data_IF_230129842615
#
_entry.id   IF_230129842615
#
_cell.length_a   1.000
_cell.length_b   1.000
_cell.length_c   1.000
_cell.angle_alpha   90.00
_cell.angle_beta   90.00
_cell.angle_gamma   90.00
#
_symmetry.space_group_name_H-M   'P 1'
#
loop_
_entity.id
_entity.type
_entity.pdbx_description
1 polymer ?
#
# COMPACT_ATOMS: atom_id res chain seq x y z
N UNK A 1 28.78 1.24 -26.46
CA UNK A 1 29.04 1.44 -24.88
C UNK A 1 29.26 3.15 -25.02
N UNK A 2 28.67 4.02 -25.80
CA UNK A 2 29.24 5.46 -26.39
C UNK A 2 27.54 6.20 -25.93
N UNK A 3 26.43 5.31 -25.25
CA UNK A 3 25.47 6.31 -25.55
C UNK A 3 24.71 6.47 -23.75
N UNK A 4 25.66 5.85 -23.08
CA UNK A 4 25.85 5.54 -21.44
C UNK A 4 26.56 7.38 -20.99
N UNK A 5 26.76 8.04 -21.34
CA UNK A 5 28.00 8.93 -20.85
C UNK A 5 27.15 10.11 -20.67
N UNK A 6 25.59 10.01 -20.97
CA UNK A 6 24.52 11.41 -21.08
C UNK A 6 23.75 11.36 -19.78
N UNK A 7 23.75 10.34 -19.29
CA UNK A 7 22.68 10.22 -18.09
C UNK A 7 22.45 11.33 -16.81
N UNK A 8 21.70 12.32 -16.91
CA UNK A 8 21.40 13.12 -16.13
C UNK A 8 21.56 12.67 -14.14
N UNK A 9 22.68 13.07 -13.81
CA UNK A 9 23.37 12.18 -12.08
C UNK A 9 21.81 12.52 -11.81
N UNK A 10 22.19 12.15 -10.48
CA UNK A 10 20.78 12.21 -8.99
C UNK A 10 20.86 13.39 -8.21
N UNK A 11 20.21 14.32 -7.65
CA UNK A 11 20.70 15.09 -6.88
C UNK A 11 19.66 14.11 -5.40
N UNK A 12 20.90 14.85 -4.65
CA UNK A 12 20.52 14.38 -3.64
C UNK A 12 19.48 14.59 -2.57
N UNK A 13 19.13 15.76 -3.03
CA UNK A 13 17.40 15.97 -2.96
C UNK A 13 16.66 15.36 -2.95
N UNK A 14 16.52 14.64 -4.29
CA UNK A 14 15.52 13.80 -4.80
C UNK A 14 14.75 13.19 -3.81
N UNK A 15 13.36 13.09 -4.21
CA UNK A 15 12.83 12.13 -2.97
C UNK A 15 13.13 10.18 -4.15
N UNK A 16 14.14 9.78 -3.40
CA UNK A 16 14.00 8.20 -3.82
C UNK A 16 12.66 7.12 -3.11
N UNK A 17 11.98 7.95 -1.65
CA UNK A 17 10.76 6.64 -1.38
C UNK A 17 9.84 7.68 -1.32
N UNK A 18 8.42 8.06 -1.95
CA UNK A 18 7.79 8.61 -1.58
C UNK A 18 6.84 8.44 -0.93
N UNK A 19 6.43 7.64 -0.76
CA UNK A 19 5.47 6.93 0.57
C UNK A 19 5.88 7.17 2.01
N UNK A 20 7.85 7.35 2.06
CA UNK A 20 7.93 7.18 3.31
C UNK A 20 8.57 9.13 3.83
N UNK A 21 8.36 9.54 2.19
CA UNK A 21 9.40 10.61 2.23
C UNK A 21 10.93 11.01 2.39
N UNK A 22 11.62 9.57 1.43
CA UNK A 22 12.64 9.59 1.92
C UNK A 22 13.54 10.74 1.09
N UNK A 23 14.37 11.02 1.29
CA UNK A 23 15.48 11.54 -0.42
C UNK A 23 16.93 10.97 0.10
N UNK A 24 16.98 10.73 -1.40
CA UNK A 24 18.47 9.86 -2.40
C UNK A 24 19.48 10.24 -1.05
N UNK A 25 19.73 11.24 -0.59
CA UNK A 25 21.42 11.66 0.04
C UNK A 25 21.11 10.79 1.69
N UNK A 26 19.98 10.66 1.89
CA UNK A 26 20.26 9.98 3.20
C UNK A 26 19.92 8.55 3.39
N UNK A 27 19.78 8.37 2.13
CA UNK A 27 19.89 6.34 2.36
C UNK A 27 21.70 6.59 1.51
N UNK A 28 22.30 7.38 0.54
CA UNK A 28 23.15 7.13 0.30
C UNK A 28 24.41 7.66 1.11
N UNK A 29 23.98 8.28 1.66
CA UNK A 29 24.84 8.61 2.75
C UNK A 29 24.66 7.74 4.08
N UNK A 30 23.90 6.70 4.26
CA UNK A 30 23.67 5.45 5.48
C UNK A 30 24.81 4.57 4.76
N UNK A 31 24.82 4.42 3.21
CA UNK A 31 25.26 2.68 2.50
C UNK A 31 26.85 3.68 2.38
N UNK A 32 27.07 4.84 2.41
CA UNK A 32 28.59 5.19 2.94
C UNK A 32 29.14 5.09 3.72
N UNK A 33 28.60 5.16 5.05
CA UNK A 33 28.82 5.07 6.50
C UNK A 33 29.09 3.61 6.49
N UNK A 34 28.24 2.90 6.20
CA UNK A 34 28.41 1.37 6.22
C UNK A 34 29.58 0.88 5.69
N UNK A 35 30.52 2.11 5.30
CA UNK A 35 31.64 0.99 4.07
C UNK A 35 31.03 0.66 2.78
N UNK A 36 29.89 0.56 2.19
CA UNK A 36 29.34 0.26 1.34
C UNK A 36 28.92 -1.81 1.77
N UNK A 37 28.99 -2.01 2.64
CA UNK A 37 29.17 -3.34 3.37
C UNK A 37 27.90 -3.83 3.87
N UNK A 38 26.50 -3.20 3.19
CA UNK A 38 25.27 -3.36 3.51
C UNK A 38 24.38 -3.64 2.67
N UNK A 39 23.71 -5.13 2.37
CA UNK A 39 23.24 -5.35 1.22
C UNK A 39 21.61 -4.95 1.00
N UNK A 40 20.96 -5.36 0.17
CA UNK A 40 19.62 -4.59 0.24
C UNK A 40 18.63 -4.75 1.32
N UNK A 41 18.75 -5.88 1.94
CA UNK A 41 17.84 -5.93 2.95
C UNK A 41 18.17 -4.87 4.82
N UNK A 42 19.31 -4.57 4.64
CA UNK A 42 20.70 -3.92 5.59
C UNK A 42 20.15 -2.37 5.14
N UNK A 43 19.61 -1.84 3.95
CA UNK A 43 19.92 -0.60 3.71
C UNK A 43 18.28 -0.59 4.08
N UNK A 44 17.56 -1.17 3.66
CA UNK A 44 15.77 -0.99 3.91
C UNK A 44 15.83 -1.13 5.32
N UNK A 45 16.20 -2.32 6.07
CA UNK A 45 16.32 -1.80 7.12
C UNK A 45 16.98 -0.67 8.16
N UNK A 46 17.68 0.01 7.71
CA UNK A 46 18.29 1.36 8.35
C UNK A 46 17.69 2.43 7.72
N UNK A 47 17.37 2.24 6.35
CA UNK A 47 16.50 3.26 5.75
C UNK A 47 15.08 3.29 5.98
N UNK A 48 14.33 2.59 6.07
CA UNK A 48 13.31 2.31 6.09
C UNK A 48 12.84 2.42 4.92
N UNK A 49 13.09 3.11 3.63
CA UNK A 49 13.25 3.17 2.28
C UNK A 49 12.15 1.89 1.37
N UNK A 50 11.50 1.64 1.08
CA UNK A 50 11.08 0.40 0.14
C UNK A 50 10.42 -0.24 1.26
N UNK A 51 10.26 -0.49 2.70
CA UNK A 51 9.37 -0.45 3.51
C UNK A 51 7.85 -1.15 3.35
N UNK A 52 6.93 -0.24 2.72
CA UNK A 52 5.82 -0.04 2.54
C UNK A 52 5.44 -0.69 1.25
N UNK A 53 5.63 0.09 -0.01
CA UNK A 53 5.12 -0.10 -1.00
C UNK A 53 5.96 -1.30 -2.26
N UNK A 54 7.31 -1.17 -1.63
CA UNK A 54 8.45 -1.73 -2.68
C UNK A 54 8.95 -1.08 -3.85
N UNK A 55 7.88 0.09 -4.07
CA UNK A 55 8.12 0.79 -5.45
C UNK A 55 9.71 1.20 -5.63
N UNK A 56 10.29 1.84 -4.75
CA UNK A 56 11.28 2.11 -4.66
C UNK A 56 13.12 0.88 -5.08
N UNK A 57 11.91 0.02 -4.92
CA UNK A 57 13.28 -1.07 -4.44
C UNK A 57 14.55 -1.09 -5.80
N UNK A 58 14.26 -0.64 -7.12
CA UNK A 58 15.10 -0.90 -8.26
C UNK A 58 16.07 0.18 -7.79
N UNK A 59 16.05 1.73 -7.36
CA UNK A 59 16.48 2.63 -7.05
C UNK A 59 17.50 2.13 -5.72
N UNK A 60 16.95 1.32 -4.92
CA UNK A 60 17.91 0.66 -3.55
C UNK A 60 18.70 -0.12 -3.87
N UNK A 61 18.71 -1.02 -4.77
CA UNK A 61 18.93 -2.19 -5.69
C UNK A 61 20.43 -1.60 -6.26
N UNK A 62 20.41 -0.52 -7.19
CA UNK A 62 21.00 0.46 -7.89
C UNK A 62 22.09 1.10 -6.53
N UNK A 63 21.67 1.28 -5.81
CA UNK A 63 22.44 2.13 -4.43
C UNK A 63 23.51 0.72 -4.03
N UNK A 64 23.21 -0.01 -3.78
CA UNK A 64 23.81 -1.33 -2.90
C UNK A 64 24.55 -1.95 -4.09
N UNK A 65 24.71 -1.31 -5.69
CA UNK A 65 25.64 -2.03 -6.92
C UNK A 65 24.33 -2.80 -7.31
N UNK A 66 23.55 -3.50 -7.27
CA UNK A 66 22.97 -4.38 -8.34
C UNK A 66 22.25 -3.87 -9.51
N UNK A 67 22.93 -4.22 -10.41
CA UNK A 67 22.56 -3.99 -11.69
C UNK A 67 20.85 -4.57 -12.41
N UNK A 68 19.46 -3.65 -12.55
CA UNK A 68 18.64 -4.32 -12.35
C UNK A 68 17.44 -3.41 -13.23
N UNK A 69 18.21 -2.52 -14.14
CA UNK A 69 17.99 -1.64 -14.97
C UNK A 69 18.40 -2.26 -16.24
N UNK A 70 17.01 -1.60 -17.22
CA UNK A 70 17.52 -1.85 -18.88
C UNK A 70 16.52 -0.50 -19.29
N UNK A 71 17.93 -0.25 -20.21
CA UNK A 71 17.75 1.31 -21.04
C UNK A 71 16.95 0.36 -22.40
N UNK A 72 15.65 1.13 -22.85
CA UNK A 72 15.03 0.59 -23.70
C UNK A 72 14.45 1.94 -24.84
N UNK A 73 14.43 1.33 -25.95
CA UNK A 73 13.76 2.40 -26.90
C UNK A 73 11.92 2.03 -27.00
N UNK A 74 11.18 2.93 -27.69
CA UNK A 74 9.97 2.63 -27.74
C UNK A 74 9.98 2.42 -28.87
N UNK A 75 9.70 1.14 -29.28
CA UNK A 75 9.75 0.10 -30.39
C UNK A 75 7.94 0.21 -31.36
N UNK A 76 6.96 0.65 -30.25
CA UNK A 76 5.86 0.69 -31.09
C UNK A 76 4.51 1.36 -29.77
N UNK A 77 4.30 2.58 -30.69
CA UNK A 77 2.84 2.87 -29.68
C UNK A 77 0.97 2.76 -30.42
N UNK A 78 0.68 2.16 -29.59
CA UNK A 78 -0.75 1.88 -29.85
C UNK A 78 -1.67 2.61 -29.22
N UNK A 79 -3.00 3.64 -29.83
CA UNK A 79 -3.94 4.16 -29.11
C UNK A 79 -5.00 3.12 -29.51
N UNK A 80 -5.57 2.96 -28.23
CA UNK A 80 -6.24 2.29 -27.94
C UNK A 80 -7.86 2.66 -27.75
N UNK A 81 -7.97 3.73 -26.78
CA UNK A 81 -8.58 4.92 -27.05
C UNK A 81 -7.95 6.53 -26.70
N UNK A 82 -8.78 7.32 -26.29
CA UNK A 82 -8.45 8.85 -25.84
C UNK A 82 -7.54 9.26 -24.66
N UNK A 83 -7.81 7.77 -23.61
CA UNK A 83 -7.16 8.29 -22.59
C UNK A 83 -6.23 7.29 -22.66
N UNK A 84 -6.53 5.66 -23.24
CA UNK A 84 -5.67 4.86 -23.03
C UNK A 84 -4.26 4.50 -24.63
N UNK A 85 -3.25 4.62 -24.33
CA UNK A 85 -2.32 3.86 -24.98
C UNK A 85 -1.37 2.62 -24.07
N UNK A 86 -0.85 2.07 -25.35
CA UNK A 86 0.30 1.04 -24.74
C UNK A 86 1.51 1.19 -26.01
N UNK A 87 2.31 1.24 -24.98
CA UNK A 87 3.88 1.08 -25.33
C UNK A 87 4.65 -0.23 -25.21
N UNK A 88 5.45 -0.61 -26.11
CA UNK A 88 6.58 -1.86 -26.23
C UNK A 88 7.77 -0.99 -26.22
N UNK A 89 8.77 -1.84 -25.08
CA UNK A 89 10.16 -1.32 -24.80
C UNK A 89 10.56 -2.67 -25.50
N UNK A 90 11.53 -2.33 -26.37
CA UNK A 90 12.88 -3.40 -26.77
C UNK A 90 14.59 -2.58 -26.17
N UNK A 91 15.18 -3.60 -25.95
CA UNK A 91 16.69 -3.28 -25.54
C UNK A 91 17.35 -3.34 -26.58
N UNK A 92 18.54 -2.36 -26.89
CA UNK A 92 19.76 -2.87 -28.29
C UNK A 92 20.49 -3.93 -28.01
N UNK A 93 19.59 -4.99 -28.15
CA UNK A 93 20.54 -6.30 -28.36
C UNK A 93 20.51 -7.39 -27.44
N UNK A 94 20.03 -7.21 -25.93
CA UNK A 94 19.59 -8.35 -24.56
C UNK A 94 18.80 -8.16 -24.15
N UNK A 95 17.90 -9.83 -24.17
CA UNK A 95 16.37 -10.37 -24.02
C UNK A 95 16.12 -9.68 -22.50
N UNK A 96 15.25 -9.39 -22.49
CA UNK A 96 14.87 -9.31 -20.79
C UNK A 96 14.93 -10.62 -20.03
N UNK A 97 14.78 -10.65 -18.80
CA UNK A 97 14.98 -11.59 -17.81
C UNK A 97 12.96 -12.05 -18.09
N UNK A 98 12.88 -13.32 -17.66
CA UNK A 98 11.40 -13.88 -18.05
C UNK A 98 10.39 -13.26 -16.69
N UNK A 99 9.49 -12.30 -17.17
CA UNK A 99 8.72 -12.31 -16.11
C UNK A 99 7.67 -13.15 -15.69
N UNK A 100 6.69 -13.40 -14.53
CA UNK A 100 5.36 -13.95 -14.40
C UNK A 100 4.53 -13.01 -15.00
N UNK A 101 2.91 -13.28 -15.44
CA UNK A 101 1.68 -13.20 -15.79
C UNK A 101 1.38 -12.29 -14.28
N UNK A 102 1.13 -10.84 -14.62
CA UNK A 102 0.91 -10.05 -13.42
C UNK A 102 1.53 -9.61 -12.84
N UNK A 103 3.34 -9.23 -13.22
CA UNK A 103 4.19 -8.76 -12.61
C UNK A 103 4.43 -7.33 -13.25
N UNK A 104 4.93 -6.73 -12.46
CA UNK A 104 4.98 -4.83 -12.81
C UNK A 104 6.29 -4.59 -13.00
N UNK A 105 6.51 -3.61 -13.77
CA UNK A 105 8.10 -2.65 -14.23
C UNK A 105 8.18 -1.56 -13.28
N UNK A 106 9.21 -0.98 -13.34
CA UNK A 106 9.17 0.36 -12.96
C UNK A 106 9.73 1.06 -14.22
N UNK A 107 8.77 2.38 -14.39
CA UNK A 107 9.23 2.61 -15.64
C UNK A 107 10.01 4.36 -15.33
N UNK A 108 11.42 4.78 -15.45
CA UNK A 108 11.99 5.94 -15.39
C UNK A 108 12.32 6.70 -16.39
N UNK A 109 11.87 7.51 -16.74
CA UNK A 109 12.59 9.32 -17.29
C UNK A 109 12.73 10.58 -16.76
N UNK A 110 13.58 11.24 -17.53
CA UNK A 110 14.23 11.91 -17.32
C UNK A 110 12.66 13.37 -17.75
N UNK A 111 12.14 14.05 -16.95
CA UNK A 111 10.94 14.51 -16.92
C UNK A 111 11.05 16.15 -16.64
N UNK A 112 11.09 17.44 -17.45
CA UNK A 112 11.19 18.66 -16.51
C UNK A 112 12.55 18.90 -15.88
N UNK A 113 13.46 18.00 -16.18
CA UNK A 113 15.08 18.72 -15.10
C UNK A 113 14.60 17.24 -13.71
N UNK A 114 13.77 16.81 -13.36
CA UNK A 114 13.84 15.70 -12.42
C UNK A 114 13.64 14.53 -13.31
N UNK A 115 14.23 13.65 -12.41
CA UNK A 115 13.46 12.20 -12.36
C UNK A 115 11.77 11.78 -12.27
N UNK A 116 11.81 10.89 -13.00
CA UNK A 116 10.45 10.38 -12.72
C UNK A 116 10.42 8.85 -12.77
N UNK A 117 9.81 8.15 -11.81
CA UNK A 117 9.49 6.80 -11.98
C UNK A 117 8.04 6.36 -11.69
N UNK A 118 7.30 5.67 -11.91
CA UNK A 118 6.01 5.27 -11.97
C UNK A 118 6.21 3.51 -12.04
N UNK A 119 5.57 2.75 -12.02
CA UNK A 119 4.97 1.54 -11.61
C UNK A 119 3.72 1.13 -12.84
N UNK A 120 4.21 0.13 -13.68
CA UNK A 120 3.55 -0.31 -14.60
C UNK A 120 2.94 -1.99 -15.05
N UNK A 121 2.43 -2.11 -14.55
CA UNK A 121 2.33 -3.71 -14.59
C UNK A 121 2.30 -4.21 -16.20
N UNK A 122 3.05 -5.09 -16.40
CA UNK A 122 3.31 -5.90 -17.81
C UNK A 122 1.87 -6.41 -18.55
N UNK A 123 1.52 -6.08 -19.64
CA UNK A 123 0.91 -6.68 -20.53
C UNK A 123 1.05 -7.77 -21.44
N UNK A 124 2.17 -8.10 -21.47
CA UNK A 124 2.90 -9.17 -22.07
C UNK A 124 2.75 -10.78 -21.30
N UNK A 125 2.61 -11.64 -22.30
CA UNK A 125 2.37 -13.07 -21.63
C UNK A 125 3.55 -13.12 -20.68
N UNK A 126 3.71 -14.67 -19.86
CA UNK A 126 4.59 -14.53 -18.77
C UNK A 126 5.83 -15.14 -19.96
N UNK A 127 7.12 -14.69 -19.17
CA UNK A 127 8.76 -15.24 -20.11
C UNK A 127 8.90 -14.59 -21.39
N UNK A 128 7.93 -13.84 -22.07
CA UNK A 128 8.38 -13.13 -23.19
C UNK A 128 9.79 -12.46 -22.70
N UNK A 129 10.55 -12.65 -23.96
CA UNK A 129 11.86 -11.72 -23.65
C UNK A 129 12.33 -10.87 -24.28
N UNK A 130 11.49 -10.82 -25.56
CA UNK A 130 12.26 -9.78 -26.97
C UNK A 130 11.56 -8.37 -26.75
N UNK A 131 10.19 -8.23 -25.75
CA UNK A 131 9.85 -6.92 -25.46
C UNK A 131 9.23 -7.13 -24.11
N UNK A 132 9.12 -5.44 -23.83
CA UNK A 132 8.01 -5.66 -22.74
C UNK A 132 6.73 -4.37 -22.74
N UNK A 133 5.72 -4.96 -22.58
CA UNK A 133 4.59 -4.06 -22.97
C UNK A 133 3.58 -3.44 -21.92
N UNK A 134 3.36 -2.31 -21.79
CA UNK A 134 2.50 -1.59 -20.89
C UNK A 134 1.56 -0.94 -21.28
N UNK A 135 0.38 -1.02 -20.66
CA UNK A 135 -0.94 -0.13 -20.79
C UNK A 135 -1.17 0.93 -20.49
N UNK A 136 -1.03 2.39 -20.38
CA UNK A 136 -0.78 3.58 -19.78
C UNK A 136 -2.35 4.47 -19.91
N UNK A 137 -3.16 4.24 -19.15
CA UNK A 137 -3.83 5.30 -18.91
C UNK A 137 -4.09 6.67 -18.36
N UNK A 138 -4.02 7.63 -18.89
CA UNK A 138 -4.29 9.12 -18.47
C UNK A 138 -4.59 9.76 -17.64
N UNK A 139 -4.00 10.01 -16.68
CA UNK A 139 -4.80 10.65 -15.12
C UNK A 139 -4.69 12.03 -15.74
N UNK A 140 -5.34 12.31 -14.83
CA UNK A 140 -5.09 14.24 -14.48
C UNK A 140 -4.18 14.92 -13.91
N UNK A 141 -3.48 15.74 -14.31
CA UNK A 141 -2.49 16.20 -13.39
C UNK A 141 -1.05 15.23 -13.28
N UNK A 142 -1.13 13.70 -13.69
CA UNK A 142 -0.05 12.63 -13.69
C UNK A 142 1.10 13.07 -14.45
N UNK A 143 2.10 13.29 -13.98
CA UNK A 143 3.25 13.72 -14.33
C UNK A 143 4.07 12.80 -15.90
N UNK A 144 4.16 11.22 -15.40
CA UNK A 144 4.96 10.48 -16.38
C UNK A 144 3.43 9.70 -17.62
N UNK A 145 2.32 9.77 -16.82
CA UNK A 145 1.07 9.33 -17.84
C UNK A 145 1.11 10.53 -18.68
N UNK A 146 1.19 11.64 -18.50
CA UNK A 146 1.03 12.81 -19.34
C UNK A 146 2.40 12.59 -20.48
N UNK A 147 3.09 12.93 -20.35
CA UNK A 147 4.37 12.51 -19.98
C UNK A 147 4.22 11.45 -21.41
N UNK A 148 4.00 10.25 -21.05
CA UNK A 148 4.14 9.08 -22.35
C UNK A 148 2.91 9.08 -22.83
N UNK A 149 2.07 10.02 -22.72
CA UNK A 149 0.99 10.36 -23.79
C UNK A 149 1.45 11.10 -24.85
N UNK A 150 2.49 12.15 -24.96
CA UNK A 150 2.82 12.86 -25.43
C UNK A 150 4.43 12.69 -26.71
N UNK A 151 5.09 11.65 -26.02
CA UNK A 151 6.09 11.27 -26.51
C UNK A 151 5.95 10.57 -28.02
N UNK A 152 7.19 10.54 -29.00
CA UNK A 152 6.92 9.91 -30.16
C UNK A 152 8.04 8.83 -29.55
N UNK A 153 8.42 8.11 -30.71
CA UNK A 153 8.82 6.60 -30.75
C UNK A 153 10.39 6.46 -30.70
N UNK A 154 10.96 7.98 -30.95
CA UNK A 154 12.55 7.94 -31.15
C UNK A 154 13.53 8.45 -30.95
N UNK A 155 13.34 9.07 -29.12
CA UNK A 155 13.83 10.36 -28.83
C UNK A 155 14.26 10.50 -26.78
N UNK A 156 13.79 9.31 -26.42
CA UNK A 156 13.86 9.39 -24.46
C UNK A 156 14.31 8.44 -24.30
N UNK A 157 15.03 8.92 -23.05
CA UNK A 157 16.05 8.41 -22.20
C UNK A 157 14.86 7.44 -21.24
N UNK A 158 14.17 6.48 -21.49
CA UNK A 158 13.72 5.67 -20.56
C UNK A 158 14.59 4.31 -20.18
N UNK A 159 14.35 3.87 -19.09
CA UNK A 159 14.89 2.73 -18.36
C UNK A 159 13.87 2.32 -17.58
N UNK A 160 13.65 0.51 -17.64
CA UNK A 160 12.89 0.07 -17.07
C UNK A 160 13.68 -0.84 -16.25
N UNK A 161 12.91 -1.04 -14.50
CA UNK A 161 13.39 -2.47 -13.92
C UNK A 161 13.52 -3.27 -14.45
N UNK A 162 14.07 -4.41 -13.90
CA UNK A 162 13.57 -5.95 -14.09
C UNK A 162 12.47 -6.26 -12.89
N UNK A 163 11.86 -7.18 -13.46
CA UNK A 163 10.15 -7.68 -13.20
C UNK A 163 10.12 -7.85 -11.99
N UNK A 164 9.03 -7.25 -11.01
CA UNK A 164 9.18 -7.53 -9.87
C UNK A 164 7.44 -7.40 -8.96
N UNK A 165 7.23 -8.24 -8.08
CA UNK A 165 5.40 -8.50 -7.65
C UNK A 165 5.57 -9.91 -7.42
N UNK A 166 5.52 -10.49 -6.50
CA UNK A 166 4.92 -11.56 -6.00
C UNK A 166 3.52 -12.00 -5.96
N UNK A 167 2.48 -10.93 -6.17
CA UNK A 167 1.05 -11.62 -6.32
C UNK A 167 0.55 -11.76 -7.73
N UNK A 168 1.32 -12.59 -7.85
CA UNK A 168 0.52 -13.41 -9.28
C UNK A 168 0.29 -14.47 -8.66
N UNK A 169 -1.05 -15.03 -9.50
CA UNK A 169 -1.87 -16.35 -9.38
C UNK A 169 -0.92 -17.44 -9.68
N UNK A 170 -0.86 -18.58 -9.34
CA UNK A 170 -0.31 -19.79 -9.95
C UNK A 170 -1.11 -20.07 -11.44
N UNK A 171 -0.09 -20.02 -12.45
CA UNK A 171 -1.41 -20.69 -13.68
C UNK A 171 -1.33 -22.25 -14.11
N UNK A 172 -0.52 -22.88 -13.53
CA UNK A 172 -0.91 -24.09 -13.15
C UNK A 172 -1.71 -25.03 -12.05
N UNK A 173 -3.17 -24.81 -12.57
CA UNK A 173 -3.63 -25.35 -11.05
C UNK A 173 -5.26 -25.70 -11.56
N UNK A 174 -5.44 -26.84 -11.08
CA UNK A 174 -6.94 -27.63 -11.54
C UNK A 174 -7.93 -26.73 -10.73
N UNK A 175 -7.95 -25.72 -9.47
CA UNK A 175 -8.66 -24.40 -8.80
C UNK A 175 -9.05 -24.03 -10.22
N UNK A 176 -10.12 -23.60 -10.67
CA UNK A 176 -10.60 -21.90 -11.13
C UNK A 176 -9.90 -20.76 -11.19
N UNK A 177 -9.87 -19.90 -11.59
CA UNK A 177 -9.37 -18.62 -11.69
C UNK A 177 -10.07 -17.27 -11.96
N UNK A 178 -10.97 -16.94 -11.07
CA UNK A 178 -11.96 -15.78 -11.16
C UNK A 178 -11.44 -14.62 -11.01
N UNK A 179 -10.77 -13.97 -12.44
CA UNK A 179 -10.25 -12.28 -12.38
C UNK A 179 -11.24 -11.21 -11.79
N UNK A 180 -11.71 -10.47 -11.18
CA UNK A 180 -12.25 -9.16 -10.93
C UNK A 180 -11.70 -8.28 -10.97
N UNK A 181 -12.05 -7.10 -12.60
CA UNK A 181 -11.23 -6.38 -12.90
C UNK A 181 -11.82 -4.92 -13.35
N UNK A 182 -11.64 -3.55 -12.52
CA UNK A 182 -11.78 -2.48 -12.73
C UNK A 182 -10.72 -1.32 -13.93
N UNK A 183 -11.50 -0.86 -14.71
CA UNK A 183 -10.93 -0.11 -15.43
C UNK A 183 -9.11 -0.45 -15.80
N UNK A 184 -7.97 0.34 -16.00
CA UNK A 184 -6.79 -0.16 -15.83
C UNK A 184 -6.35 -1.28 -15.25
N UNK A 185 -6.88 -1.61 -14.25
CA UNK A 185 -6.66 -2.86 -13.12
C UNK A 185 -6.92 -3.89 -13.98
N UNK A 186 -7.53 -3.91 -15.39
CA UNK A 186 -7.31 -5.11 -16.55
C UNK A 186 -5.78 -5.80 -16.64
N UNK A 187 -4.80 -4.57 -16.72
CA UNK A 187 -3.17 -5.01 -17.36
C UNK A 187 -2.80 -6.39 -16.90
N UNK A 188 -2.88 -6.81 -15.08
CA UNK A 188 -2.70 -8.07 -14.98
C UNK A 188 -3.13 -8.96 -15.36
N UNK A 189 -4.66 -9.20 -15.23
CA UNK A 189 -5.54 -10.24 -15.63
C UNK A 189 -5.26 -10.30 -17.28
N UNK A 190 -4.91 -9.66 -18.41
CA UNK A 190 -4.57 -9.29 -19.67
C UNK A 190 -3.22 -10.19 -19.50
N UNK A 191 -2.39 -9.98 -18.81
CA UNK A 191 -1.26 -10.82 -18.60
C UNK A 191 -1.12 -11.92 -18.38
N UNK A 192 -2.34 -12.70 -17.54
CA UNK A 192 -2.97 -14.02 -17.44
C UNK A 192 -3.34 -14.66 -18.69
N UNK A 193 -4.21 -14.18 -19.03
CA UNK A 193 -5.14 -14.12 -20.18
C UNK A 193 -4.39 -14.36 -21.62
N UNK A 194 -3.36 -14.04 -21.68
CA UNK A 194 -2.21 -13.62 -22.75
C UNK A 194 -1.42 -15.29 -22.47
N UNK A 195 -0.94 -15.34 -21.54
CA UNK A 195 -0.17 -16.62 -20.60
C UNK A 195 -1.35 -17.69 -20.86
N UNK A 196 -1.84 -17.62 -20.32
CA UNK A 196 -3.18 -19.31 -20.26
C UNK A 196 -3.14 -19.47 -22.07
N UNK A 197 -3.85 -18.71 -23.10
CA UNK A 197 -3.89 -18.78 -24.12
C UNK A 197 -2.80 -19.49 -25.23
N UNK A 198 -1.52 -19.15 -24.49
CA UNK A 198 -0.38 -19.73 -25.24
C UNK A 198 0.39 -20.59 -24.70
N UNK A 199 -0.58 -21.01 -23.79
CA UNK A 199 0.50 -22.24 -23.05
C UNK A 199 -0.36 -23.31 -22.73
N UNK A 200 -0.65 -24.23 -23.46
CA UNK A 200 -1.28 -25.68 -22.91
C UNK A 200 -1.26 -26.13 -21.73
N UNK A 201 0.24 -26.06 -21.25
CA UNK A 201 0.40 -26.64 -20.38
C UNK A 201 -0.08 -26.04 -18.89
N UNK A 202 -0.54 -24.69 -19.13
CA UNK A 202 -1.35 -24.16 -18.34
C UNK A 202 -3.07 -24.11 -18.28
N UNK A 203 -3.72 -24.88 -18.45
CA UNK A 203 -4.84 -25.37 -18.76
C UNK A 203 -5.70 -25.20 -17.80
N UNK A 204 -5.51 -24.21 -16.97
CA UNK A 204 -6.68 -23.44 -15.62
C UNK A 204 -7.64 -23.05 -16.19
N UNK A 205 -8.83 -23.13 -15.93
CA UNK A 205 -9.97 -22.60 -16.46
C UNK A 205 -9.90 -20.75 -15.55
N UNK A 206 -10.29 -20.19 -16.14
CA UNK A 206 -10.39 -18.76 -16.05
C UNK A 206 -11.72 -17.68 -16.60
N UNK A 207 -12.13 -17.11 -15.50
CA UNK A 207 -13.42 -16.13 -16.26
C UNK A 207 -12.64 -14.95 -15.57
N UNK A 208 -13.01 -13.39 -16.51
CA UNK A 208 -12.29 -12.65 -16.61
C UNK A 208 -13.72 -11.87 -16.37
N UNK A 209 -14.24 -11.31 -15.12
CA UNK A 209 -15.31 -10.07 -14.93
C UNK A 209 -14.72 -8.84 -15.17
N UNK A 210 -14.86 -7.83 -15.95
CA UNK A 210 -14.03 -6.71 -16.54
C UNK A 210 -14.91 -5.50 -16.45
N UNK A 211 -15.15 -4.75 -15.30
CA UNK A 211 -15.55 -3.42 -15.26
C UNK A 211 -15.15 -2.15 -15.72
N UNK A 212 -15.85 -2.01 -16.50
CA UNK A 212 -15.37 -0.11 -16.77
C UNK A 212 -16.66 1.04 -16.74
N UNK A 213 -16.21 1.92 -17.02
CA UNK A 213 -17.72 3.14 -16.53
C UNK A 213 -18.17 3.29 -18.24
N UNK A 214 -17.44 3.70 -19.16
CA UNK A 214 -18.02 3.11 -20.74
C UNK A 214 -17.69 2.34 -21.44
N UNK A 215 -17.96 2.26 -23.04
CA UNK A 215 -18.13 1.20 -24.09
C UNK A 215 -16.44 1.59 -24.39
N UNK A 216 -16.26 3.03 -24.45
CA UNK A 216 -14.80 3.53 -25.00
C UNK A 216 -13.68 3.07 -23.74
N UNK A 217 -14.03 2.82 -22.50
CA UNK A 217 -13.17 2.54 -21.40
C UNK A 217 -12.51 0.95 -21.67
N UNK A 218 -13.70 0.22 -22.45
CA UNK A 218 -13.35 -1.27 -22.77
C UNK A 218 -12.19 -1.56 -23.65
N UNK A 219 -11.09 -1.09 -23.14
CA UNK A 219 -9.91 -1.36 -23.90
C UNK A 219 -9.53 -2.99 -24.17
N UNK A 220 -8.83 -3.28 -25.40
CA UNK A 220 -8.60 -5.01 -25.79
C UNK A 220 -9.90 -5.72 -25.42
N UNK A 221 -11.01 -5.26 -25.88
CA UNK A 221 -12.83 -5.76 -25.79
C UNK A 221 -12.45 -7.07 -27.05
N UNK A 222 -11.41 -6.87 -28.33
CA UNK A 222 -11.62 -7.07 -29.84
C UNK A 222 -10.67 -8.75 -29.13
N UNK A 223 -9.60 -8.00 -28.56
CA UNK A 223 -8.54 -9.59 -28.39
C UNK A 223 -8.38 -10.38 -27.30
N UNK A 224 -9.39 -9.90 -26.41
CA UNK A 224 -10.42 -11.02 -25.25
C UNK A 224 -11.14 -11.93 -25.92
N UNK A 225 -12.08 -11.52 -26.92
CA UNK A 225 -13.05 -12.21 -27.51
C UNK A 225 -12.69 -13.17 -27.78
N UNK A 226 -11.45 -12.53 -28.80
CA UNK A 226 -10.89 -13.72 -30.32
C UNK A 226 -9.84 -14.73 -28.98
N UNK A 227 -9.17 -14.61 -27.93
CA UNK A 227 -9.07 -15.34 -26.58
C UNK A 227 -9.64 -16.93 -26.56
N UNK A 228 -10.86 -15.69 -26.21
CA UNK A 228 -11.92 -16.73 -25.50
C UNK A 228 -12.77 -17.56 -26.67
N UNK A 229 -12.96 -16.88 -27.85
CA UNK A 229 -13.35 -18.53 -28.89
C UNK A 229 -12.60 -19.19 -29.14
N UNK A 230 -10.81 -19.33 -29.17
CA UNK A 230 -10.12 -20.02 -29.25
C UNK A 230 -9.59 -20.78 -28.22
N UNK A 231 -10.08 -20.35 -26.63
CA UNK A 231 -9.94 -21.03 -25.47
C UNK A 231 -11.28 -21.56 -24.67
N UNK A 232 -11.13 -22.63 -24.85
CA UNK A 232 -13.10 -23.21 -23.95
C UNK A 232 -12.78 -22.95 -22.64
N UNK A 233 -11.43 -23.01 -21.87
CA UNK A 233 -11.27 -23.03 -20.73
C UNK A 233 -11.56 -21.08 -20.13
N UNK A 234 -11.61 -20.32 -21.13
CA UNK A 234 -11.57 -18.69 -20.96
C UNK A 234 -12.38 -18.38 -20.88
N UNK A 235 -13.69 -17.52 -20.20
CA UNK A 235 -14.48 -16.95 -20.30
C UNK A 235 -14.60 -15.46 -19.80
N UNK A 236 -15.43 -14.32 -20.49
CA UNK A 236 -15.50 -13.35 -20.19
C UNK A 236 -16.86 -12.52 -19.53
N UNK A 237 -17.49 -11.48 -19.19
CA UNK A 237 -18.12 -10.56 -18.85
C UNK A 237 -17.46 -9.71 -18.81
N UNK A 238 -17.90 -8.78 -19.86
CA UNK A 238 -17.84 -7.79 -19.95
C UNK A 238 -19.32 -6.46 -19.02
N UNK A 239 -18.91 -5.39 -18.08
CA UNK A 239 -19.73 -4.29 -17.62
C UNK A 239 -19.03 -3.17 -17.51
N UNK A 240 -20.26 -2.64 -18.44
CA UNK A 240 -20.48 -0.95 -18.73
C UNK A 240 -21.37 -0.41 -18.14
N UNK A 241 -20.75 0.19 -16.30
CA UNK A 241 -21.38 0.93 -15.45
C UNK A 241 -22.06 1.49 -15.31
N UNK A 242 -21.97 2.38 -16.32
CA UNK A 242 -23.05 3.63 -16.76
C UNK A 242 -24.40 3.24 -17.12
N UNK A 243 -24.49 1.53 -17.88
CA UNK A 243 -25.56 1.40 -18.25
C UNK A 243 -26.05 -0.24 -17.38
N UNK A 244 -25.40 -1.06 -17.25
CA UNK A 244 -25.79 -1.90 -16.24
C UNK A 244 -25.38 -1.84 -14.69
N UNK A 245 -25.11 -0.72 -14.80
CA UNK A 245 -24.75 -0.34 -12.74
C UNK A 245 -23.37 -1.34 -12.48
N UNK A 246 -22.81 -0.84 -11.29
CA UNK A 246 -21.96 -1.55 -10.15
C UNK A 246 -22.02 -2.97 -10.07
N UNK A 247 -21.42 -4.05 -10.26
CA UNK A 247 -21.45 -5.37 -9.81
C UNK A 247 -22.01 -5.31 -7.90
N UNK A 248 -22.64 -5.95 -7.63
CA UNK A 248 -23.45 -5.72 -6.65
C UNK A 248 -23.37 -7.40 -5.73
N UNK A 249 -24.01 -7.85 -4.51
CA UNK A 249 -23.67 -9.05 -3.90
C UNK A 249 -24.30 -10.27 -4.81
N UNK A 250 -25.56 -9.85 -5.46
CA UNK A 250 -25.98 -10.80 -6.13
C UNK A 250 -25.12 -11.31 -7.20
N UNK A 251 -24.41 -10.37 -7.87
CA UNK A 251 -23.61 -11.14 -9.01
C UNK A 251 -22.21 -11.80 -8.27
N UNK A 252 -21.80 -11.34 -7.29
CA UNK A 252 -20.81 -12.50 -6.42
C UNK A 252 -21.66 -13.95 -6.18
N UNK A 253 -22.52 -13.79 -5.60
CA UNK A 253 -23.12 -15.09 -4.85
C UNK A 253 -22.80 -16.37 -5.92
N UNK A 254 -23.71 -15.57 -7.56
CA UNK A 254 -23.68 -16.18 -8.46
C UNK A 254 -22.56 -17.14 -9.36
N UNK A 255 -21.79 -16.06 -9.08
CA UNK A 255 -20.34 -16.23 -9.48
C UNK A 255 -19.55 -17.39 -8.59
N UNK A 256 -19.81 -17.30 -7.42
CA UNK A 256 -19.44 -17.92 -6.42
C UNK A 256 -19.86 -19.52 -6.85
N UNK A 257 -21.18 -19.30 -6.69
CA UNK A 257 -21.80 -20.44 -6.76
C UNK A 257 -21.62 -21.60 -8.36
N UNK A 258 -21.82 -20.71 -8.95
CA UNK A 258 -21.14 -21.24 -10.54
C UNK A 258 -19.38 -21.89 -10.37
N UNK A 259 -19.15 -21.26 -9.85
CA UNK A 259 -17.53 -21.51 -9.79
C UNK A 259 -16.83 -22.01 -8.25
N UNK A 260 -17.31 -22.89 -7.90
CA UNK A 260 -16.65 -23.42 -6.47
C UNK A 260 -15.31 -23.63 -6.12
N UNK A 261 -14.87 -23.20 -5.09
CA UNK A 261 -13.24 -23.39 -4.43
C UNK A 261 -12.15 -22.80 -5.59
N UNK A 262 -12.93 -21.64 -6.47
CA UNK A 262 -11.71 -20.69 -6.89
C UNK A 262 -11.04 -20.16 -6.29
N UNK A 263 -10.22 -19.60 -6.61
CA UNK A 263 -9.32 -18.43 -6.23
C UNK A 263 -9.90 -17.29 -7.41
N UNK A 264 -9.61 -16.06 -6.11
CA UNK A 264 -9.93 -14.76 -6.91
C UNK A 264 -8.92 -13.56 -6.95
N UNK A 265 -8.84 -12.95 -8.50
CA UNK A 265 -7.69 -12.36 -8.59
C UNK A 265 -8.14 -11.15 -8.46
N UNK A 266 -8.33 -9.85 -8.06
CA UNK A 266 -8.78 -8.59 -7.67
C UNK A 266 -7.88 -7.49 -8.30
N UNK A 267 -8.04 -6.74 -9.09
CA UNK A 267 -7.23 -5.27 -9.42
C UNK A 267 -8.21 -3.98 -9.98
N UNK A 268 -8.30 -3.17 -9.26
CA UNK A 268 -8.76 -1.87 -10.06
C UNK A 268 -8.86 -1.13 -8.53
N UNK A 269 -9.21 0.33 -8.91
CA UNK A 269 -9.87 1.21 -7.66
C UNK A 269 -9.86 1.28 -6.79
N UNK A 270 -9.42 1.75 -5.64
CA UNK A 270 -9.11 1.28 -4.11
C UNK A 270 -10.96 1.14 -3.58
N UNK A 271 -12.07 1.86 -4.22
CA UNK A 271 -13.29 1.61 -3.62
C UNK A 271 -13.79 0.20 -4.58
N UNK A 272 -13.55 -0.44 -5.72
CA UNK A 272 -13.90 -1.19 -6.27
C UNK A 272 -13.65 -2.61 -5.92
N UNK A 273 -11.61 -2.54 -5.72
CA UNK A 273 -11.73 -3.62 -4.58
C UNK A 273 -12.33 -3.84 -3.26
N UNK A 274 -12.32 -3.04 -2.46
CA UNK A 274 -12.82 -3.04 -1.20
C UNK A 274 -14.24 -3.76 -1.43
N UNK A 275 -15.18 -3.32 -2.42
CA UNK A 275 -16.39 -3.96 -2.44
C UNK A 275 -16.70 -5.27 -2.65
N UNK A 276 -15.67 -5.52 -3.83
CA UNK A 276 -15.69 -6.90 -4.01
C UNK A 276 -15.33 -7.52 -3.31
N UNK A 277 -14.15 -7.28 -2.23
CA UNK A 277 -13.87 -8.02 -0.86
C UNK A 277 -14.63 -8.27 -0.01
N UNK A 278 -15.44 -7.41 -0.06
CA UNK A 278 -16.73 -7.36 0.74
C UNK A 278 -17.93 -8.06 0.48
N UNK A 279 -18.45 -8.08 -0.42
CA UNK A 279 -18.70 -9.00 -1.22
C UNK A 279 -18.73 -10.68 -1.06
N UNK A 280 -17.14 -10.74 -1.48
CA UNK A 280 -16.75 -11.98 -1.28
C UNK A 280 -16.72 -12.94 0.01
N UNK A 281 -16.78 -11.93 1.09
CA UNK A 281 -16.58 -12.00 2.57
C UNK A 281 -18.25 -12.53 2.80
N UNK A 282 -18.98 -11.88 1.82
CA UNK A 282 -20.41 -12.03 2.72
C UNK A 282 -21.17 -13.63 2.08
N UNK A 283 -20.57 -13.29 0.56
CA UNK A 283 -20.30 -15.04 -0.29
C UNK A 283 -19.37 -16.13 0.70
N UNK A 284 -18.77 -15.70 2.10
CA UNK A 284 -18.12 -17.12 2.38
C UNK A 284 -16.72 -17.76 1.17
N UNK A 285 -16.29 -16.42 0.68
CA UNK A 285 -14.57 -16.90 0.43
C UNK A 285 -13.72 -16.76 1.30
N UNK A 286 -13.24 -17.88 1.59
CA UNK A 286 -11.48 -17.58 2.43
C UNK A 286 -10.79 -16.58 1.77
N UNK A 287 -10.33 -15.87 3.15
CA UNK A 287 -8.98 -14.57 2.59
C UNK A 287 -8.27 -15.44 1.60
N UNK A 288 -7.58 -16.61 2.04
CA UNK A 288 -6.48 -17.07 1.16
C UNK A 288 -6.53 -17.55 0.11
N UNK A 289 -7.89 -17.80 -0.37
CA UNK A 289 -8.62 -17.84 -2.05
C UNK A 289 -8.68 -16.50 -2.36
N UNK A 290 -8.13 -15.54 -1.88
CA UNK A 290 -8.36 -13.97 -2.50
C UNK A 290 -7.09 -13.24 -2.54
N UNK A 291 -6.54 -13.35 -3.90
CA UNK A 291 -5.00 -12.46 -4.23
C UNK A 291 -5.69 -10.74 -4.73
N UNK A 292 -5.43 -9.81 -3.97
CA UNK A 292 -5.40 -8.44 -4.47
C UNK A 292 -4.02 -7.67 -5.08
N UNK A 293 -4.47 -7.36 -5.95
CA UNK A 293 -3.16 -6.47 -6.80
C UNK A 293 -3.80 -4.63 -6.72
N UNK A 294 -2.69 -3.73 -5.89
CA UNK A 294 -2.88 -2.71 -6.13
C UNK A 294 -2.62 -1.29 -6.81
N UNK A 295 -3.43 -1.28 -7.03
CA UNK A 295 -2.95 -0.11 -9.05
C UNK A 295 -2.51 1.73 -8.52
N UNK A 296 -3.32 1.72 -7.50
CA UNK A 296 -3.27 3.50 -6.83
C UNK A 296 -2.04 3.17 -6.00
N UNK A 297 -0.90 3.64 -6.58
CA UNK A 297 0.24 4.00 -5.28
C UNK A 297 -0.60 5.38 -4.25
N UNK A 298 -0.64 4.87 -2.98
CA UNK A 298 -1.10 5.68 -2.02
C UNK A 298 -1.02 7.37 -2.34
N UNK A 299 -0.07 8.18 -3.33
CA UNK A 299 0.46 9.17 -3.76
C UNK A 299 -0.25 10.75 -3.74
N UNK A 300 -1.68 10.46 -3.19
CA UNK A 300 -1.87 12.05 -3.26
C UNK A 300 -3.44 12.23 -2.03
N UNK A 301 -4.00 11.25 -1.18
CA UNK A 301 -4.30 11.44 0.07
C UNK A 301 -3.54 11.55 1.40
N UNK A 302 -2.44 10.66 1.49
CA UNK A 302 -1.78 10.53 2.04
C UNK A 302 -1.11 12.19 3.05
N UNK A 303 -0.80 12.97 1.97
CA UNK A 303 0.03 14.16 2.69
C UNK A 303 -1.01 15.40 3.08
N UNK A 304 -2.48 15.09 2.88
CA UNK A 304 -2.88 16.04 3.49
C UNK A 304 -3.55 15.74 5.23
N UNK A 305 -3.60 14.38 5.20
CA UNK A 305 -4.18 13.83 6.22
C UNK A 305 -3.13 13.42 7.90
N UNK A 306 -1.97 13.93 7.43
CA UNK A 306 -0.86 14.07 8.53
C UNK A 306 -0.88 15.19 9.23
N UNK A 307 -1.52 16.17 9.14
CA UNK A 307 -1.27 17.05 10.25
C UNK A 307 -2.21 17.57 11.10
N UNK A 308 -4.07 17.14 10.91
CA UNK A 308 -4.98 16.97 11.91
C UNK A 308 -4.67 16.70 12.91
N UNK A 309 -4.09 14.71 12.95
CA UNK A 309 -4.47 14.24 14.02
C UNK A 309 -3.57 15.07 15.00
N UNK A 310 -2.47 15.17 14.55
CA UNK A 310 -1.41 16.58 15.78
C UNK A 310 -1.60 17.33 16.42
N UNK A 311 -2.51 18.29 16.04
CA UNK A 311 -3.28 19.40 16.35
C UNK A 311 -4.41 19.13 17.04
N UNK A 312 -5.25 17.56 17.12
CA UNK A 312 -6.49 17.56 18.12
C UNK A 312 -5.73 17.25 18.75
N UNK A 313 -4.62 16.05 19.02
CA UNK A 313 -4.04 15.42 19.85
C UNK A 313 -3.20 16.58 20.98
N UNK A 314 -2.97 17.33 20.00
CA UNK A 314 -1.85 18.69 21.52
C UNK A 314 -3.42 19.28 21.80
N UNK A 315 -4.74 19.23 21.31
CA UNK A 315 -5.64 20.43 21.92
C UNK A 315 -6.29 19.64 22.99
N UNK A 316 -6.84 18.34 22.56
CA UNK A 316 -7.21 16.90 24.01
C UNK A 316 -5.78 16.88 25.04
N UNK A 317 -4.71 17.45 25.03
CA UNK A 317 -3.82 17.15 26.09
C UNK A 317 -3.79 18.42 26.70
N UNK A 318 -3.64 19.08 26.30
CA UNK A 318 -3.52 20.54 26.61
C UNK A 318 -4.77 21.32 27.55
N UNK A 319 -5.66 20.78 26.80
CA UNK A 319 -7.65 20.69 27.78
C UNK A 319 -7.63 19.91 28.64
N UNK A 320 -7.00 18.77 29.31
CA UNK A 320 -6.51 17.81 30.27
C UNK A 320 -5.76 18.39 31.27
N UNK A 321 -4.88 19.04 30.60
CA UNK A 321 -3.67 19.64 31.20
C UNK A 321 -4.11 20.49 32.09
N UNK A 322 -5.30 21.41 31.69
CA UNK A 322 -5.76 22.52 32.26
C UNK A 322 -6.96 22.40 32.67
N UNK A 323 -7.33 21.01 32.90
CA UNK A 323 -7.84 20.90 33.50
C UNK A 323 -7.47 20.32 35.05
N UNK A 324 -6.47 19.70 34.77
CA UNK A 324 -5.58 19.72 35.77
C UNK A 324 -5.28 20.39 36.77
N UNK A 325 -4.35 21.50 36.05
CA UNK A 325 -4.26 22.56 36.38
C UNK A 325 -4.96 23.58 37.41
N UNK A 326 -6.17 23.66 36.75
CA UNK A 326 -6.76 24.59 37.25
C UNK A 326 -8.49 23.91 38.23
N UNK A 327 -7.90 22.60 38.22
CA UNK A 327 -9.02 22.18 39.10
C UNK A 327 -10.28 22.12 38.30
N UNK A 328 -10.38 22.00 36.93
CA UNK A 328 -11.70 22.36 36.55
C UNK A 328 -12.71 20.57 36.36
N UNK A 329 -13.84 20.60 37.35
CA UNK A 329 -14.04 19.65 37.33
C UNK A 329 -15.69 19.46 37.10
N UNK A 330 -16.86 18.38 36.11
CA UNK A 330 -17.81 18.68 35.67
C UNK A 330 -18.59 17.81 36.65
N UNK A 331 -18.88 18.21 37.43
CA UNK A 331 -19.93 17.53 38.51
C UNK A 331 -20.80 16.18 38.37
N UNK A 332 -21.00 16.43 36.91
CA UNK A 332 -22.03 15.19 36.59
C UNK A 332 -21.27 13.90 35.96
N UNK A 333 -20.06 14.36 35.78
CA UNK A 333 -18.78 13.52 35.20
C UNK A 333 -18.06 12.63 36.36
N UNK A 334 -17.88 13.52 37.41
CA UNK A 334 -17.58 12.94 38.68
C UNK A 334 -18.12 12.29 39.25
N UNK A 335 -19.65 12.40 39.64
CA UNK A 335 -20.62 11.72 40.06
C UNK A 335 -20.86 10.53 39.42
N UNK A 336 -20.30 10.50 38.05
CA UNK A 336 -20.43 9.26 37.18
C UNK A 336 -19.52 8.04 37.50
N UNK A 337 -18.11 8.79 37.51
CA UNK A 337 -16.62 8.25 37.88
C UNK A 337 -16.58 7.68 39.56
N UNK A 338 -17.49 8.18 40.14
CA UNK A 338 -17.91 7.50 41.38
C UNK A 338 -18.19 6.12 41.56
N UNK A 339 -19.55 6.15 41.02
CA UNK A 339 -19.96 4.70 40.72
C UNK A 339 -19.12 3.68 40.32
N UNK A 340 -19.72 2.69 41.04
CA UNK A 340 -19.19 1.21 41.04
C UNK A 340 -19.03 0.44 39.22
N UNK A 341 -20.32 0.39 39.09
CA UNK A 341 -21.13 0.39 37.11
C UNK A 341 -20.06 1.26 36.57
N UNK A 342 -19.75 2.19 36.54
CA UNK A 342 -19.17 3.21 35.56
C UNK A 342 -17.70 3.06 35.90
N UNK A 343 -17.15 2.55 36.78
CA UNK A 343 -15.67 2.37 37.03
C UNK A 343 -15.06 1.11 36.13
N UNK A 344 -16.25 0.07 36.40
CA UNK A 344 -16.10 -0.73 35.47
C UNK A 344 -16.03 -1.15 33.97
N UNK A 345 -17.34 -0.29 33.59
CA UNK A 345 -17.70 0.14 31.96
C UNK A 345 -16.51 0.62 31.33
N UNK A 346 -16.13 1.77 32.01
CA UNK A 346 -15.06 2.94 31.62
C UNK A 346 -13.99 2.48 31.58
N UNK A 347 -13.53 1.35 32.74
CA UNK A 347 -11.99 0.88 32.55
C UNK A 347 -12.17 -0.30 31.57
N UNK A 348 -13.11 -1.20 30.91
CA UNK A 348 -13.03 -2.31 30.48
C UNK A 348 -13.10 -1.44 28.75
N UNK A 349 -13.89 -0.31 28.83
CA UNK A 349 -13.90 -0.16 27.52
C UNK A 349 -12.45 1.10 27.00
N UNK A 350 -11.60 1.71 28.00
CA UNK A 350 -10.19 2.53 28.05
C UNK A 350 -9.55 0.68 27.98
N UNK A 351 -9.72 -0.01 28.14
CA UNK A 351 -8.86 -1.67 27.85
C UNK A 351 -9.08 -2.22 26.82
N UNK A 352 -10.15 -1.84 26.06
CA UNK A 352 -10.29 -2.61 25.01
C UNK A 352 -9.90 -1.66 23.82
N UNK A 353 -10.20 -0.14 23.99
CA UNK A 353 -9.72 1.17 23.21
C UNK A 353 -7.53 0.85 23.15
N UNK A 354 -7.32 0.89 24.38
CA UNK A 354 -5.61 0.34 24.34
C UNK A 354 -5.11 -0.54 23.45
N UNK A 355 -6.27 -1.94 23.65
CA UNK A 355 -5.46 -3.08 22.92
C UNK A 355 -6.08 -3.32 21.87
N UNK A 356 -7.04 -2.32 20.69
CA UNK A 356 -7.44 -1.75 19.45
C UNK A 356 -6.08 -1.28 18.86
N UNK A 357 -5.25 -0.60 19.74
CA UNK A 357 -3.70 0.09 19.37
C UNK A 357 -2.57 -0.81 18.69
N UNK A 358 -2.77 -2.37 19.15
CA UNK A 358 -2.02 -3.49 19.50
C UNK A 358 -2.42 -4.22 17.45
N UNK A 359 -3.82 -3.92 16.81
CA UNK A 359 -4.45 -4.02 15.67
C UNK A 359 -2.94 -4.12 14.58
N UNK A 360 -1.96 -2.44 14.33
CA UNK A 360 -1.20 -2.44 13.63
C UNK A 360 0.24 -3.50 13.80
N UNK A 361 0.66 -3.27 15.00
CA UNK A 361 1.58 -4.45 15.35
C UNK A 361 1.33 -6.10 14.82
N UNK A 362 -0.34 -6.27 15.30
CA UNK A 362 -0.49 -7.26 15.13
C UNK A 362 -0.19 -7.71 13.07
N UNK A 363 -0.99 -7.37 12.29
CA UNK A 363 -1.29 -7.58 11.04
C UNK A 363 1.03 -7.17 10.55
N UNK A 364 1.05 -6.26 10.89
CA UNK A 364 2.75 -5.93 10.51
C UNK A 364 3.99 -7.60 10.32
N UNK A 365 3.18 -8.31 11.76
CA UNK A 365 3.89 -10.00 12.23
C UNK A 365 3.27 -10.88 11.11
N UNK A 366 2.03 -10.55 10.92
CA UNK A 366 1.46 -11.80 10.02
C UNK A 366 1.70 -11.45 8.41
N UNK A 367 2.97 -10.55 7.95
CA UNK A 367 3.37 -10.15 6.77
C UNK A 367 2.30 -9.69 5.71
N UNK A 368 1.22 -9.26 6.19
CA UNK A 368 -0.39 -9.02 5.03
C UNK A 368 0.44 -7.46 4.76
N UNK A 369 0.87 -7.32 3.15
CA UNK A 369 1.84 -5.97 3.32
C UNK A 369 0.58 -4.62 2.81
N UNK A 370 -0.60 -4.90 3.03
CA UNK A 370 -1.43 -3.90 2.01
C UNK A 370 -2.39 -2.87 2.73
N UNK A 371 -2.49 -3.89 4.50
CA UNK A 371 -3.63 -3.45 5.27
C UNK A 371 -2.95 -2.43 6.10
N UNK A 372 -1.29 -1.97 6.42
CA UNK A 372 -0.45 -1.28 6.70
C UNK A 372 -1.20 0.03 7.09
N UNK A 373 -0.91 0.38 6.07
CA UNK A 373 -1.19 2.24 5.25
C UNK A 373 -2.41 2.80 6.15
N UNK A 374 -3.37 2.05 5.89
CA UNK A 374 -4.81 2.82 6.19
C UNK A 374 -4.80 2.79 7.70
N UNK A 375 -4.52 1.03 8.66
CA UNK A 375 -4.15 0.92 9.39
C UNK A 375 -3.25 2.12 10.42
N UNK A 376 -2.09 2.21 9.69
CA UNK A 376 -1.39 2.94 10.49
C UNK A 376 -2.07 4.72 10.61
N UNK A 377 -3.00 5.00 9.55
CA UNK A 377 -3.03 6.51 10.07
C UNK A 377 -4.70 6.36 11.09
N UNK A 378 -5.26 5.29 10.82
CA UNK A 378 -6.25 4.81 12.13
C UNK A 378 -5.86 4.64 13.40
N UNK A 379 -4.50 4.16 13.63
CA UNK A 379 -3.46 4.19 14.84
C UNK A 379 -3.66 5.82 14.98
N UNK A 380 -3.00 6.43 14.25
CA UNK A 380 -2.33 7.73 14.56
C UNK A 380 -3.70 8.56 15.04
N UNK A 381 -4.64 8.45 14.25
CA UNK A 381 -6.07 9.21 14.46
C UNK A 381 -6.79 8.64 16.07
N UNK A 382 -7.02 7.46 15.84
CA UNK A 382 -7.65 7.21 17.37
C UNK A 382 -6.18 7.41 18.29
N UNK A 383 -5.41 7.46 18.55
CA UNK A 383 -4.19 7.93 19.19
C UNK A 383 -4.15 9.25 19.76
N UNK A 384 -4.81 9.85 19.23
CA UNK A 384 -4.89 11.58 19.25
C UNK A 384 -5.96 11.41 19.86
N UNK A 385 -6.86 10.93 20.44
CA UNK A 385 -7.99 11.07 21.33
C UNK A 385 -7.84 10.29 22.69
N UNK A 386 -6.56 9.93 22.62
CA UNK A 386 -6.33 9.25 23.68
C UNK A 386 -6.49 10.41 25.21
N UNK A 387 -6.04 11.47 25.50
CA UNK A 387 -6.16 12.37 26.81
C UNK A 387 -7.68 12.40 26.49
N UNK A 388 -8.39 12.44 25.74
CA UNK A 388 -9.83 13.00 26.02
C UNK A 388 -10.63 11.20 26.53
N UNK A 389 -10.30 10.36 26.02
CA UNK A 389 -10.73 9.04 26.51
C UNK A 389 -10.15 8.79 27.83
N UNK A 390 -9.15 8.66 28.36
CA UNK A 390 -8.39 8.86 29.50
C UNK A 390 -9.62 9.64 30.15
N UNK A 391 -9.73 11.17 29.95
CA UNK A 391 -10.63 11.77 30.87
C UNK A 391 -12.25 11.54 30.95
N UNK A 392 -12.40 10.91 30.10
CA UNK A 392 -13.64 10.33 30.56
C UNK A 392 -13.59 8.99 31.92
N UNK A 393 -12.69 8.21 31.43
CA UNK A 393 -12.63 7.18 32.67
C UNK A 393 -11.75 8.01 34.14
N UNK A 394 -11.19 8.92 33.97
CA UNK A 394 -10.96 9.60 35.55
C UNK A 394 -10.31 10.84 35.24
N UNK A 395 -10.81 11.86 35.99
CA UNK A 395 -10.49 13.51 35.77
C UNK A 395 -8.72 13.66 36.47
N UNK A 396 -8.21 12.73 37.60
CA UNK A 396 -7.27 12.63 38.39
C UNK A 396 -6.23 11.74 37.81
N UNK A 397 -4.60 12.00 38.08
CA UNK A 397 -3.76 10.84 38.04
C UNK A 397 -3.51 9.52 38.61
N UNK A 398 -4.90 9.86 39.75
CA UNK A 398 -4.04 9.01 40.79
C UNK A 398 -2.96 8.68 41.73
N UNK A 399 -2.82 7.82 42.57
CA UNK A 399 -1.78 7.73 43.71
C UNK A 399 -0.71 6.93 43.38
N UNK A 400 0.28 6.55 43.81
CA UNK A 400 1.48 5.14 43.96
C UNK A 400 1.31 4.67 42.52
N UNK A 401 1.02 3.20 42.06
CA UNK A 401 0.55 2.64 41.26
C UNK A 401 0.06 3.21 39.80
N UNK A 402 -1.37 4.03 40.43
CA UNK A 402 -1.96 4.58 39.44
C UNK A 402 -1.47 5.85 38.59
N UNK A 403 -0.40 6.25 39.32
CA UNK A 403 0.13 7.75 38.74
C UNK A 403 1.33 7.10 37.67
N UNK A 404 2.07 5.96 38.35
CA UNK A 404 2.77 5.54 37.06
C UNK A 404 1.82 4.92 36.30
N UNK A 405 1.24 4.03 36.49
CA UNK A 405 -0.31 3.68 35.45
C UNK A 405 -0.41 5.02 33.80
N UNK A 406 -0.58 6.54 34.67
CA UNK A 406 -1.24 7.52 34.03
C UNK A 406 0.23 8.32 33.45
N UNK A 407 1.56 7.98 33.94
CA UNK A 407 2.60 8.87 33.73
C UNK A 407 2.79 7.59 32.35
N UNK A 408 2.82 6.47 32.31
CA UNK A 408 3.71 5.56 30.98
C UNK A 408 2.17 6.13 30.30
N UNK A 409 1.10 5.96 30.13
CA UNK A 409 -0.05 6.17 29.21
C UNK A 409 0.17 7.40 28.48
N UNK A 410 0.15 8.36 29.62
CA UNK A 410 0.58 10.02 28.05
C UNK A 410 1.84 9.95 27.93
N UNK A 411 2.95 9.37 28.69
CA UNK A 411 4.34 9.21 27.84
C UNK A 411 4.52 8.68 26.66
N UNK A 412 3.46 7.65 26.62
CA UNK A 412 3.26 6.89 25.68
C UNK A 412 2.74 7.77 24.19
N UNK A 413 1.42 8.56 24.73
CA UNK A 413 0.98 9.15 24.05
C UNK A 413 1.82 10.10 23.38
N UNK A 414 2.38 11.00 24.27
CA UNK A 414 2.98 12.38 23.40
C UNK A 414 4.23 11.23 22.66
N UNK A 415 4.89 10.91 22.92
CA UNK A 415 5.81 9.94 21.95
C UNK A 415 4.88 9.04 20.43
N UNK A 416 4.16 8.80 20.98
CA UNK A 416 3.62 8.96 19.76
C UNK A 416 2.87 10.08 18.90
N UNK A 417 2.61 10.91 19.29
CA UNK A 417 1.93 12.50 18.77
C UNK A 417 3.12 13.50 17.84
N UNK A 418 4.23 13.07 19.05
CA UNK A 418 5.59 13.65 18.55
C UNK A 418 6.41 12.48 17.69
N UNK A 419 6.13 11.65 16.38
CA UNK A 419 6.57 10.87 15.64
C UNK A 419 7.77 11.70 14.65
N UNK A 420 8.18 10.39 14.07
CA UNK A 420 9.44 11.22 13.58
C UNK A 420 9.43 12.03 11.86
N UNK A 421 7.82 12.41 11.04
CA UNK A 421 7.62 13.09 10.49
C UNK A 421 7.82 14.52 10.65
N UNK A 422 8.22 15.23 11.60
CA UNK A 422 8.09 16.47 11.79
C UNK A 422 9.74 16.97 11.64
N UNK A 423 10.41 15.72 12.06
CA UNK A 423 12.13 16.26 11.61
C UNK A 423 12.94 16.60 10.04
N UNK A 424 12.40 17.78 10.09
CA UNK A 424 13.38 18.33 8.79
C UNK A 424 14.72 17.54 8.36
N UNK A 425 15.56 17.35 9.16
CA UNK A 425 16.78 16.84 8.52
C UNK A 425 16.49 15.07 8.45
N UNK A 426 16.27 14.82 7.43
CA UNK A 426 16.39 13.23 6.86
C UNK A 426 16.78 12.43 7.65
N UNK A 427 18.49 12.33 8.32
CA UNK A 427 19.33 11.53 8.91
C UNK A 427 19.03 12.22 10.50
N UNK A 428 18.77 12.99 10.89
CA UNK A 428 18.22 13.11 12.38
C UNK A 428 17.31 12.47 12.72
N UNK A 429 16.08 12.01 11.41
CA UNK A 429 14.90 11.59 11.07
C UNK A 429 14.59 10.30 11.61
N UNK A 430 16.17 9.51 10.60
CA UNK A 430 15.63 8.04 10.89
C UNK A 430 16.70 7.37 11.86
N UNK A 431 17.89 8.30 12.61
CA UNK A 431 18.09 7.95 13.70
C UNK A 431 17.38 7.90 14.95
N UNK A 432 16.47 9.64 14.81
CA UNK A 432 15.36 9.53 15.69
C UNK A 432 14.56 8.15 15.49
N UNK A 433 14.07 8.06 14.35
CA UNK A 433 12.72 6.61 14.53
C UNK A 433 12.83 5.52 14.98
N UNK A 434 14.62 5.60 14.87
CA UNK A 434 15.06 4.18 15.45
C UNK A 434 14.71 3.79 17.20
N UNK A 435 15.32 4.94 17.76
CA UNK A 435 14.97 5.21 19.16
C UNK A 435 13.59 5.04 19.47
N UNK A 436 12.46 6.22 18.66
CA UNK A 436 11.94 6.26 19.41
C UNK A 436 10.56 5.45 18.49
N UNK A 437 10.50 4.52 18.00
CA UNK A 437 9.75 3.03 17.69
C UNK A 437 9.96 2.02 18.80
N UNK A 438 11.42 1.74 19.43
CA UNK A 438 11.70 1.20 20.32
C UNK A 438 11.45 1.35 21.46
N UNK A 439 11.28 2.79 22.24
CA UNK A 439 11.01 3.58 23.16
C UNK A 439 9.13 3.67 23.38
N UNK A 440 9.09 3.98 22.06
CA UNK A 440 6.80 3.76 21.73
C UNK A 440 6.40 2.43 22.43
N UNK A 441 6.94 1.28 21.85
CA UNK A 441 6.54 -0.32 21.82
C UNK A 441 6.89 -0.51 23.19
N UNK A 442 7.95 -0.48 23.92
CA UNK A 442 8.13 -0.46 24.94
C UNK A 442 7.29 -0.30 25.88
N UNK A 443 6.76 1.31 25.99
CA UNK A 443 6.13 2.07 27.11
C UNK A 443 4.60 1.52 26.65
N UNK A 444 4.50 0.66 24.95
CA UNK A 444 2.89 0.09 24.87
C UNK A 444 2.68 -0.66 25.64
N UNK A 445 3.76 -2.13 25.38
CA UNK A 445 4.38 -3.37 26.18
C UNK A 445 3.96 -3.04 27.64
N UNK A 446 4.72 -1.95 28.49
CA UNK A 446 4.68 -2.10 29.68
C UNK A 446 3.25 -1.14 30.26
N UNK A 447 2.74 -0.48 29.26
CA UNK A 447 1.05 -0.19 29.70
C UNK A 447 0.07 -1.19 29.65
N UNK A 448 0.26 -1.98 29.06
CA UNK A 448 -0.21 -3.13 28.60
C UNK A 448 -0.74 -4.29 30.16
N UNK A 449 0.54 -3.93 29.93
CA UNK A 449 0.77 -4.64 31.97
C UNK A 449 0.62 -4.37 32.97
N UNK A 450 0.77 -2.76 33.15
CA UNK A 450 0.00 -2.32 34.18
C UNK A 450 -1.77 -1.62 34.06
N UNK A 451 -2.16 -1.93 32.92
CA UNK A 451 -3.89 -1.94 32.75
C UNK A 451 -4.17 -3.37 33.42
N UNK A 452 -3.40 -4.25 32.94
CA UNK A 452 -3.63 -5.61 33.79
C UNK A 452 -3.81 -6.18 34.97
N UNK A 453 -2.47 -5.04 35.47
CA UNK A 453 -2.85 -5.09 37.16
C UNK A 453 -3.98 -4.45 37.62
N UNK A 454 -4.10 -3.43 37.06
CA UNK A 454 -5.13 -2.35 37.63
C UNK A 454 -6.37 -3.21 37.34
N UNK A 455 -6.76 -3.95 36.28
CA UNK A 455 -8.10 -4.57 36.30
C UNK A 455 -7.91 -5.56 37.16
N UNK A 456 -7.00 -6.74 37.68
CA UNK A 456 -7.08 -7.58 38.13
C UNK A 456 -7.02 -7.30 39.76
N UNK A 457 -6.67 -5.93 40.43
CA UNK A 457 -6.82 -5.08 41.74
C UNK A 457 -8.47 -5.39 41.76
N UNK A 458 -8.81 -4.28 40.68
CA UNK A 458 -10.26 -4.09 40.80
C UNK A 458 -11.33 -4.87 40.36
N UNK A 459 -10.40 -6.15 40.26
CA UNK A 459 -11.38 -7.86 40.08
C UNK A 459 -11.71 -8.15 41.43
N UNK A 460 -10.36 -8.01 42.52
CA UNK A 460 -10.11 -8.82 43.80
C UNK A 460 -10.35 -8.23 45.00
N UNK A 461 -10.65 -7.02 44.41
CA UNK A 461 -11.43 -5.94 45.72
C UNK A 461 -12.86 -5.56 45.86
#
# INVERSE_FOLDING_TARGET
MSELEDHPGYNEDDLLCHCMSIKRGAVTSLFKKSRRAINLDGLIGRSGAGSVCTGCHPLLKEIVGENVWSFVTVSSIETLSTDFKTYRFETKGQPFYPAKAGQHIIVQAYINGQWELRRYTLTTPAEETRYREITVKRKSAGIMSNWLHNISESENLIRISQPIGDATPELVSNTPLVCLVGGIGLTPALSIVRTLSQREECGRDLKLDYSVKTDSDLVYKNEILEIVEQNKNISVTFRITNEAGYINQNDINTLVSQNPGSDFYICGPTEFSNTIIYYLDKANVYPDKISLENFTAPEQQQLNSSKSYYYIGLLFFILFSAQLALDIKFSWLENLQMTESYKIYSGLFLALYILSQFIMPYNKSCKVPHVTARIYQRHKFRGAFAPLIFYFHSTSLGSSYLLLLSAVYFSNFLLGLFNHERIKHSIRRLNYFKYWLSVHIALSVLLVGLVGFHTYIVASY
#
